data_IF_601245984254
#
_entry.id   IF_601245984254
#
_cell.length_a   1.000
_cell.length_b   1.000
_cell.length_c   1.000
_cell.angle_alpha   90.00
_cell.angle_beta   90.00
_cell.angle_gamma   90.00
#
_symmetry.space_group_name_H-M   'P 1'
#
loop_
_entity.id
_entity.type
_entity.pdbx_description
1 polymer ?
#
# COMPACT_ATOMS: atom_id res chain seq x y z
N UNK A 1 -23.58 9.46 -2.00
CA UNK A 1 -22.72 9.48 -1.16
C UNK A 1 -22.36 8.03 -1.10
N UNK A 2 -22.42 7.48 -1.99
CA UNK A 2 -21.93 5.54 -2.28
C UNK A 2 -20.72 5.45 -2.96
N UNK A 3 -20.25 6.08 -2.76
CA UNK A 3 -18.49 6.35 -3.42
C UNK A 3 -17.59 5.79 -2.44
N UNK A 4 -17.50 5.55 -0.82
CA UNK A 4 -16.47 5.46 -0.27
C UNK A 4 -16.70 3.74 0.47
N UNK A 5 -15.44 3.18 0.76
CA UNK A 5 -14.89 2.11 0.80
C UNK A 5 -14.62 2.14 2.44
N UNK A 6 -14.78 1.26 3.11
CA UNK A 6 -14.21 1.12 4.65
C UNK A 6 -12.38 0.37 4.40
N UNK A 7 -12.07 0.92 5.00
CA UNK A 7 -10.62 0.70 5.26
C UNK A 7 -10.06 0.20 6.58
N UNK A 8 -10.10 -0.81 7.17
CA UNK A 8 -10.10 -1.65 8.40
C UNK A 8 -9.02 -2.89 8.16
N UNK A 9 -8.25 -2.70 9.86
CA UNK A 9 -7.31 -3.86 10.61
C UNK A 9 -8.44 -5.12 10.87
N UNK A 10 -7.93 -5.85 10.75
CA UNK A 10 -8.30 -7.54 11.21
C UNK A 10 -9.14 -7.61 12.69
N UNK A 11 -8.14 -7.03 13.66
CA UNK A 11 -9.19 -7.01 14.94
C UNK A 11 -10.20 -5.56 14.68
N UNK A 12 -10.48 -4.90 14.09
CA UNK A 12 -11.71 -3.59 13.80
C UNK A 12 -10.98 -2.19 14.80
N UNK A 13 -10.00 -2.34 15.41
CA UNK A 13 -9.25 -1.06 16.12
C UNK A 13 -9.36 -0.04 15.21
N UNK A 14 -8.74 0.11 14.35
CA UNK A 14 -8.08 0.38 12.97
C UNK A 14 -9.42 0.70 11.93
N UNK A 15 -9.68 1.68 11.40
CA UNK A 15 -10.84 2.02 10.50
C UNK A 15 -11.42 3.37 9.90
N UNK A 16 -11.08 3.40 9.31
CA UNK A 16 -11.11 4.27 8.49
C UNK A 16 -12.38 3.92 6.43
N UNK A 17 -12.40 5.39 6.27
CA UNK A 17 -12.90 5.17 4.80
C UNK A 17 -11.68 6.19 3.42
N UNK A 18 -11.99 5.16 2.42
CA UNK A 18 -11.34 5.26 1.28
C UNK A 18 -12.30 5.90 0.22
N UNK A 19 -12.14 7.27 0.17
CA UNK A 19 -13.06 7.49 -1.57
C UNK A 19 -12.72 7.90 -2.82
N UNK A 20 -13.71 7.79 -3.26
CA UNK A 20 -13.17 7.56 -4.85
C UNK A 20 -12.08 6.03 -5.24
N UNK A 21 -12.38 5.66 -4.90
CA UNK A 21 -12.09 4.48 -5.07
C UNK A 21 -12.29 3.99 -6.31
N UNK A 22 -11.95 4.08 -7.53
CA UNK A 22 -12.35 3.76 -8.68
C UNK A 22 -11.13 3.49 -9.84
N UNK A 23 -11.48 2.63 -10.98
CA UNK A 23 -10.35 2.48 -11.94
C UNK A 23 -9.25 3.46 -12.07
N UNK A 24 -10.14 4.79 -12.71
CA UNK A 24 -10.06 5.89 -12.85
C UNK A 24 -9.04 6.82 -11.88
N UNK A 25 -9.32 6.69 -11.20
CA UNK A 25 -8.69 7.22 -9.35
C UNK A 25 -7.56 6.05 -8.85
N UNK A 26 -7.47 4.91 -9.03
CA UNK A 26 -6.65 3.78 -8.70
C UNK A 26 -5.48 3.62 -9.55
N UNK A 27 -4.22 2.94 -9.05
CA UNK A 27 -3.58 1.44 -9.97
C UNK A 27 -3.92 0.38 -8.46
N UNK A 28 -4.41 -0.96 -9.27
CA UNK A 28 -4.19 -1.55 -8.90
C UNK A 28 -3.29 -3.10 -9.05
N UNK A 29 -2.84 -3.08 -8.27
CA UNK A 29 -1.23 -3.91 -8.46
C UNK A 29 -0.88 -5.20 -7.59
N UNK A 30 -0.24 -6.08 -7.99
CA UNK A 30 0.51 -7.49 -7.72
C UNK A 30 1.52 -7.37 -7.46
N UNK A 31 2.52 -6.86 -6.10
CA UNK A 31 3.61 -6.46 -6.73
C UNK A 31 4.78 -7.75 -5.77
N UNK A 32 5.60 -8.27 -7.27
CA UNK A 32 6.52 -9.48 -6.53
C UNK A 32 7.87 -9.04 -6.08
N UNK A 33 7.78 -7.48 -5.29
CA UNK A 33 9.41 -7.25 -4.50
C UNK A 33 9.54 -7.89 -3.84
N UNK A 34 10.92 -7.96 -3.57
CA UNK A 34 11.92 -8.64 -2.26
C UNK A 34 11.15 -7.74 -0.83
N UNK A 35 10.75 -6.32 -0.89
CA UNK A 35 10.55 -5.41 -0.16
C UNK A 35 8.87 -5.35 0.30
N UNK A 36 7.96 -5.93 -0.01
CA UNK A 36 7.10 -6.33 -0.39
C UNK A 36 6.70 -7.48 0.53
N UNK A 37 7.52 -8.24 0.25
CA UNK A 37 7.33 -9.69 1.05
C UNK A 37 8.21 -9.48 2.45
N UNK A 38 9.44 -8.91 2.78
CA UNK A 38 10.17 -8.21 3.41
C UNK A 38 9.02 -7.78 4.80
N UNK A 39 7.77 -7.12 4.28
CA UNK A 39 7.18 -6.01 5.00
C UNK A 39 6.37 -6.77 5.63
N UNK A 40 5.56 -8.50 5.01
CA UNK A 40 4.27 -9.12 5.75
C UNK A 40 5.27 -10.15 6.42
N UNK A 41 6.29 -10.10 6.09
CA UNK A 41 7.46 -11.11 7.27
C UNK A 41 7.51 -10.25 8.28
N UNK A 42 7.93 -9.23 8.55
CA UNK A 42 8.21 -8.17 9.49
C UNK A 42 7.20 -8.43 10.26
N UNK A 43 6.16 -8.05 9.72
CA UNK A 43 4.68 -8.20 10.47
C UNK A 43 4.15 -9.76 11.24
N UNK A 44 4.71 -11.29 10.42
CA UNK A 44 4.37 -12.12 10.93
C UNK A 44 2.98 -12.75 9.77
N UNK A 45 2.42 -12.08 8.55
CA UNK A 45 1.59 -11.99 7.61
C UNK A 45 1.85 -12.29 6.32
N UNK A 46 2.92 -13.31 5.89
CA UNK A 46 3.00 -14.27 4.86
C UNK A 46 1.83 -14.74 4.74
N UNK A 47 0.78 -15.48 5.43
CA UNK A 47 -0.60 -16.24 5.24
C UNK A 47 -0.84 -15.06 3.92
N UNK A 48 -0.78 -13.77 3.76
CA UNK A 48 -1.14 -12.04 3.24
C UNK A 48 -1.10 -12.38 1.32
N UNK A 49 0.33 -13.17 1.14
CA UNK A 49 0.84 -13.35 -0.15
C UNK A 49 0.16 -14.08 -1.17
N UNK A 50 0.17 -14.07 -2.49
CA UNK A 50 -0.12 -14.92 -3.05
C UNK A 50 0.68 -16.28 -3.31
N UNK A 51 0.35 -17.35 -4.27
CA UNK A 51 0.85 -18.61 -4.72
C UNK A 51 2.41 -17.98 -5.12
N UNK A 52 2.70 -16.84 -5.42
CA UNK A 52 3.97 -16.40 -6.17
C UNK A 52 4.64 -15.35 -5.81
N UNK A 53 4.40 -15.55 -3.79
CA UNK A 53 5.21 -14.26 -3.57
C UNK A 53 4.46 -12.85 -3.47
N UNK A 54 3.57 -12.74 -4.10
CA UNK A 54 3.02 -11.23 -4.11
C UNK A 54 2.58 -10.92 -3.36
N UNK A 55 2.22 -9.73 -3.07
CA UNK A 55 1.72 -8.13 -2.19
C UNK A 55 0.46 -7.53 -2.89
N UNK A 56 -1.09 -7.73 -2.88
CA UNK A 56 -2.02 -7.23 -3.87
C UNK A 56 -2.26 -5.46 -2.72
N UNK A 57 -1.93 -4.26 -3.76
CA UNK A 57 -1.92 -3.04 -2.92
C UNK A 57 -2.74 -2.27 -4.17
N UNK A 58 -3.30 -1.22 -3.41
CA UNK A 58 -3.99 -0.58 -4.23
C UNK A 58 -3.57 0.92 -4.07
N UNK A 59 -2.79 1.64 -4.97
CA UNK A 59 -2.17 3.03 -4.98
C UNK A 59 -2.88 4.06 -5.38
N UNK A 60 -2.87 4.98 -4.48
CA UNK A 60 -3.93 5.96 -4.62
C UNK A 60 -3.60 7.43 -4.02
N UNK A 61 -4.24 8.58 -3.68
CA UNK A 61 -4.04 9.84 -3.33
C UNK A 61 -4.38 9.88 -1.72
N UNK A 62 -3.28 9.83 -0.91
CA UNK A 62 -3.81 9.87 0.56
C UNK A 62 -4.94 10.76 0.78
N UNK A 63 -4.84 11.59 0.38
CA UNK A 63 -6.17 12.80 0.49
C UNK A 63 -7.91 12.11 0.19
N UNK A 64 -7.81 10.81 0.09
CA UNK A 64 -8.84 9.92 -0.17
C UNK A 64 -9.03 9.61 0.80
N UNK A 65 -8.17 8.92 1.74
CA UNK A 65 -7.75 8.33 3.32
C UNK A 65 -8.29 9.31 4.12
N UNK A 66 -9.27 8.82 5.08
CA UNK A 66 -9.56 9.35 6.76
C UNK A 66 -9.68 8.51 7.13
N UNK A 67 -8.56 7.72 8.47
CA UNK A 67 -8.85 6.83 9.51
C UNK A 67 -9.99 7.75 10.69
N UNK A 68 -10.96 7.02 10.75
CA UNK A 68 -12.20 7.61 11.96
C UNK A 68 -12.24 7.03 13.26
N UNK A 69 -11.60 5.94 13.46
CA UNK A 69 -11.11 5.28 14.58
C UNK A 69 -9.63 4.65 14.88
N UNK A 70 -8.96 4.91 15.49
CA UNK A 70 -7.69 3.62 16.23
C UNK A 70 -6.49 4.39 15.19
N UNK A 71 -6.11 5.62 15.07
CA UNK A 71 -5.51 6.44 14.09
C UNK A 71 -4.44 6.25 15.19
N UNK A 72 -4.34 6.41 16.48
CA UNK A 72 -3.50 5.92 17.30
C UNK A 72 -2.86 4.81 17.38
N UNK A 73 -3.32 3.52 17.00
CA UNK A 73 -2.71 2.72 16.61
C UNK A 73 -2.11 2.44 15.62
N UNK A 74 -1.82 2.96 14.75
CA UNK A 74 -1.00 2.70 13.69
C UNK A 74 0.41 2.94 13.68
N UNK A 75 1.11 2.10 13.75
CA UNK A 75 2.58 2.26 13.52
C UNK A 75 3.28 2.58 12.20
N UNK A 76 4.23 2.74 12.11
CA UNK A 76 4.87 2.41 11.05
C UNK A 76 6.62 1.94 11.18
N UNK A 77 7.30 0.96 9.90
CA UNK A 77 8.71 0.94 9.92
C UNK A 77 9.09 1.17 8.16
N UNK A 78 10.54 1.24 7.87
CA UNK A 78 11.12 1.64 7.20
C UNK A 78 12.26 0.39 7.31
N UNK A 79 12.54 -0.65 5.82
CA UNK A 79 13.38 -1.14 5.65
C UNK A 79 14.59 -0.78 6.07
N UNK A 80 14.84 0.34 5.20
CA UNK A 80 16.14 1.05 5.16
C UNK A 80 16.11 2.57 5.88
N UNK A 81 17.12 3.37 5.97
CA UNK A 81 16.95 4.60 6.36
C UNK A 81 15.88 5.72 5.10
N UNK A 82 16.20 5.25 3.96
CA UNK A 82 15.73 5.95 2.74
C UNK A 82 14.53 5.23 2.09
N UNK A 83 13.81 4.05 2.71
CA UNK A 83 13.09 4.00 2.15
C UNK A 83 11.30 3.98 2.21
N UNK A 84 10.58 3.57 1.64
CA UNK A 84 8.79 3.73 1.87
C UNK A 84 8.74 3.44 3.25
N UNK A 85 7.97 4.46 4.04
CA UNK A 85 7.08 4.61 5.02
C UNK A 85 6.36 3.30 5.09
N UNK A 86 6.41 2.32 5.57
CA UNK A 86 5.62 0.98 5.57
C UNK A 86 4.41 1.40 6.97
N UNK A 87 3.11 1.08 6.54
CA UNK A 87 2.40 1.60 8.19
C UNK A 87 1.68 0.12 8.06
N UNK A 88 1.27 -0.29 9.30
CA UNK A 88 0.57 -1.14 10.17
C UNK A 88 -0.30 -1.09 11.35
N UNK A 89 -1.09 -1.71 11.38
CA UNK A 89 -2.17 -1.98 12.90
C UNK A 89 -1.59 -2.29 14.18
N UNK A 90 -0.96 -1.17 14.88
CA UNK A 90 -0.26 -2.24 16.01
C UNK A 90 -0.62 -3.26 16.54
N UNK A 91 -1.34 -3.11 17.06
CA UNK A 91 -2.62 -4.06 17.35
C UNK A 91 -3.19 -5.50 16.80
N UNK A 92 -2.56 -5.71 15.86
CA UNK A 92 -2.88 -6.94 15.31
C UNK A 92 -1.79 -6.99 14.18
N UNK A 93 -0.88 -5.89 13.92
CA UNK A 93 0.17 -6.19 12.53
C UNK A 93 -0.32 -6.37 11.64
N UNK A 94 -1.77 -6.05 11.35
CA UNK A 94 -2.38 -6.01 9.74
C UNK A 94 -1.49 -4.64 8.90
N UNK A 95 -1.06 -5.31 7.77
CA UNK A 95 -0.26 -4.57 6.90
C UNK A 95 -1.22 -3.12 6.09
N UNK A 96 -1.62 -2.23 6.86
CA UNK A 96 -2.31 -1.14 6.38
C UNK A 96 -2.05 -0.43 4.94
N UNK A 97 -0.57 -0.03 4.83
CA UNK A 97 -0.03 -0.02 3.38
C UNK A 97 1.12 0.83 3.66
N UNK A 98 1.55 2.01 2.50
CA UNK A 98 2.54 2.55 2.26
C UNK A 98 2.40 4.27 1.92
N UNK A 99 3.71 4.81 2.48
CA UNK A 99 4.01 6.07 1.46
C UNK A 99 5.30 6.35 1.45
N UNK A 100 5.66 7.48 0.53
CA UNK A 100 7.27 7.65 0.45
C UNK A 100 7.58 8.97 1.72
N UNK A 101 6.86 10.06 1.32
CA UNK A 101 7.14 11.05 2.09
C UNK A 101 5.71 12.28 1.84
N UNK A 102 5.89 13.63 2.73
CA UNK A 102 4.43 14.31 2.87
C UNK A 102 4.53 15.33 1.54
N UNK A 103 5.35 15.48 0.64
CA UNK A 103 5.84 15.87 -0.75
C UNK A 103 5.34 15.35 -2.02
N UNK A 104 4.96 14.03 -1.26
CA UNK A 104 4.60 13.24 -2.31
C UNK A 104 2.91 12.93 -2.37
N UNK A 105 2.32 12.92 -3.02
CA UNK A 105 0.87 12.50 -2.87
C UNK A 105 0.47 10.90 -3.55
N UNK A 106 1.09 9.95 -2.83
CA UNK A 106 1.04 8.60 -2.79
C UNK A 106 0.80 7.79 -1.64
N UNK A 107 0.02 7.06 -1.63
CA UNK A 107 -0.30 6.03 -0.52
C UNK A 107 -0.36 4.63 -1.99
N UNK A 108 0.03 3.81 -1.05
CA UNK A 108 -0.45 2.20 -1.58
C UNK A 108 -1.21 1.77 0.15
N UNK A 109 -2.17 1.32 -0.19
CA UNK A 109 -3.06 0.20 0.85
C UNK A 109 -2.80 -0.63 0.42
N UNK A 110 -2.50 -1.86 1.65
CA UNK A 110 -2.83 -3.29 1.19
C UNK A 110 -4.22 -3.72 0.67
N UNK A 111 -4.52 -4.25 0.25
CA UNK A 111 -6.41 -4.53 -0.29
C UNK A 111 -6.92 -5.97 0.05
N UNK A 112 -6.58 -6.20 1.02
CA UNK A 112 -6.59 -7.25 2.50
C UNK A 112 -7.86 -6.32 3.18
N UNK A 113 -7.04 -4.87 3.48
CA UNK A 113 -7.62 -3.82 4.86
C UNK A 113 -8.95 -3.40 3.75
N UNK A 114 -9.29 -3.29 2.62
CA UNK A 114 -10.49 -2.61 2.05
C UNK A 114 -11.86 -3.82 1.97
N UNK A 115 -12.54 -3.37 2.88
CA UNK A 115 -13.79 -4.38 2.92
C UNK A 115 -14.60 -4.14 1.56
N UNK A 116 -14.24 -5.20 1.08
CA UNK A 116 -14.94 -5.07 -0.55
C UNK A 116 -15.43 -6.40 -1.00
N UNK A 117 -16.28 -7.21 -1.33
CA UNK A 117 -16.70 -8.09 -1.55
C UNK A 117 -15.84 -8.54 -3.26
N UNK A 118 -15.22 -9.25 -3.94
CA UNK A 118 -15.46 -10.00 -4.57
C UNK A 118 -15.76 -9.26 -5.72
N UNK A 119 -16.71 -8.93 -6.21
CA UNK A 119 -17.91 -8.35 -7.00
C UNK A 119 -17.20 -6.66 -7.11
N UNK A 120 -17.21 -6.09 -5.80
CA UNK A 120 -17.22 -4.72 -5.87
C UNK A 120 -16.18 -4.65 -5.82
N UNK A 121 -15.22 -5.46 -5.18
CA UNK A 121 -13.11 -5.00 -5.81
C UNK A 121 -13.00 -5.45 -7.22
N UNK A 122 -13.65 -6.56 -8.16
CA UNK A 122 -13.68 -6.05 -9.42
C UNK A 122 -14.55 -4.98 -10.12
N UNK A 123 -15.21 -4.33 -9.97
CA UNK A 123 -15.91 -3.49 -10.49
C UNK A 123 -15.02 -2.65 -10.50
N UNK A 124 -14.96 -1.75 -8.87
CA UNK A 124 -14.50 -0.90 -8.70
C UNK A 124 -12.56 -0.39 -8.74
N UNK A 125 -11.98 -1.76 -9.16
CA UNK A 125 -10.49 -1.63 -9.32
C UNK A 125 -10.32 -2.72 -10.39
N UNK A 126 -11.11 -3.54 -11.15
CA UNK A 126 -10.31 -4.49 -12.46
C UNK A 126 -9.36 -5.25 -11.78
N UNK A 127 -8.68 -5.80 -12.95
CA UNK A 127 -7.51 -6.84 -12.19
C UNK A 127 -6.57 -5.94 -11.97
N UNK A 128 -5.80 -6.52 -11.39
CA UNK A 128 -4.48 -6.24 -10.99
C UNK A 128 -3.54 -6.18 -11.97
N UNK A 129 -3.12 -5.13 -12.07
CA UNK A 129 -1.46 -5.24 -13.08
C UNK A 129 -0.22 -6.23 -12.20
N UNK A 130 0.55 -6.89 -13.11
CA UNK A 130 1.61 -7.70 -11.93
C UNK A 130 3.00 -6.87 -12.39
N UNK A 131 3.60 -6.27 -10.96
CA UNK A 131 4.75 -5.43 -11.01
C UNK A 131 5.54 -6.28 -10.31
N UNK A 132 7.21 -6.02 -10.56
CA UNK A 132 8.30 -6.48 -10.41
C UNK A 132 8.18 -8.07 -10.46
N UNK A 133 7.82 -8.92 -11.59
CA UNK A 133 7.30 -10.36 -11.81
C UNK A 133 9.06 -10.68 -11.38
N UNK A 134 10.23 -10.04 -11.85
CA UNK A 134 11.50 -11.06 -11.55
C UNK A 134 11.85 -11.49 -10.06
N UNK A 135 10.82 -10.84 -9.26
CA UNK A 135 11.13 -11.18 -8.07
C UNK A 135 10.01 -12.37 -7.44
N UNK A 136 9.29 -12.94 -8.62
CA UNK A 136 8.48 -13.57 -8.27
C UNK A 136 8.68 -15.15 -7.74
N UNK A 137 8.52 -15.85 -6.49
CA UNK A 137 8.31 -17.08 -6.04
C UNK A 137 7.22 -18.37 -6.78
N UNK A 138 8.34 -19.24 -6.77
CA UNK A 138 7.14 -20.39 -7.42
C UNK A 138 7.00 -20.38 -8.56
N UNK A 139 7.88 -19.62 -9.50
CA UNK A 139 7.52 -19.08 -10.85
C UNK A 139 6.89 -17.87 -11.25
N UNK A 140 6.64 -17.25 -12.40
CA UNK A 140 5.67 -15.85 -12.21
C UNK A 140 4.17 -16.59 -13.13
N UNK A 141 3.55 -16.02 -12.03
CA UNK A 141 2.21 -15.97 -12.48
C UNK A 141 1.63 -15.65 -13.65
N UNK A 142 0.73 -15.86 -13.90
CA UNK A 142 0.14 -16.00 -15.55
C UNK A 142 -0.54 -14.55 -15.43
N UNK A 143 0.08 -14.04 -17.07
CA UNK A 143 -0.27 -12.70 -17.15
C UNK A 143 -0.60 -12.98 -18.80
N UNK A 144 -2.17 -12.65 -18.89
CA UNK A 144 -2.76 -12.67 -20.41
C UNK A 144 -2.45 -10.96 -20.35
N UNK A 145 -1.71 -10.21 -20.03
CA UNK A 145 -1.65 -8.75 -20.72
C UNK A 145 -0.30 -8.09 -19.86
N UNK A 146 1.10 -9.08 -20.23
CA UNK A 146 2.22 -8.27 -19.55
C UNK A 146 3.08 -7.20 -20.23
N UNK A 147 2.49 -6.43 -18.61
CA UNK A 147 3.23 -5.14 -18.69
C UNK A 147 4.48 -5.24 -18.58
N UNK A 148 5.10 -4.20 -19.12
CA UNK A 148 6.67 -3.91 -19.12
C UNK A 148 7.10 -3.08 -17.63
N UNK A 149 8.10 -3.39 -16.97
CA UNK A 149 7.74 -2.69 -15.57
C UNK A 149 8.42 -1.48 -15.63
N UNK A 150 8.67 -0.57 -16.76
CA UNK A 150 8.91 0.92 -17.33
C UNK A 150 7.46 1.04 -17.69
N UNK A 151 7.09 0.93 -18.28
CA UNK A 151 5.40 1.27 -18.51
C UNK A 151 4.71 1.40 -17.55
N UNK A 152 4.64 0.26 -16.47
CA UNK A 152 4.16 0.23 -15.13
C UNK A 152 4.30 1.59 -14.02
N UNK A 153 5.85 1.83 -14.11
CA UNK A 153 6.20 2.98 -13.48
C UNK A 153 5.88 4.05 -14.32
N UNK A 154 5.87 3.96 -15.66
CA UNK A 154 5.63 5.12 -16.40
C UNK A 154 4.25 5.25 -15.50
N UNK A 155 3.20 4.65 -15.71
CA UNK A 155 1.76 4.34 -15.53
C UNK A 155 1.57 5.23 -13.94
N UNK A 156 2.54 4.40 -12.82
CA UNK A 156 2.87 5.20 -11.36
C UNK A 156 2.50 6.44 -11.45
N UNK A 157 3.88 6.60 -11.82
CA UNK A 157 4.22 8.27 -12.12
C UNK A 157 2.99 9.22 -12.55
N UNK A 158 2.28 8.95 -14.26
CA UNK A 158 1.31 9.62 -14.44
C UNK A 158 0.38 9.93 -13.89
N UNK A 159 -0.29 8.73 -12.66
CA UNK A 159 -1.01 9.31 -11.84
C UNK A 159 -0.73 9.99 -10.57
N UNK A 160 0.26 10.00 -9.91
CA UNK A 160 1.34 10.87 -9.02
C UNK A 160 0.93 12.42 -9.32
N UNK A 161 1.19 12.24 -11.03
CA UNK A 161 1.59 13.76 -11.20
C UNK A 161 -0.07 14.12 -11.14
N UNK A 162 -1.27 13.21 -11.76
CA UNK A 162 -2.69 13.54 -12.09
C UNK A 162 -3.33 13.91 -10.60
N UNK A 163 -2.85 13.17 -9.27
CA UNK A 163 -3.26 13.42 -8.49
C UNK A 163 -2.30 14.84 -7.52
N UNK A 164 -1.20 15.06 -7.73
CA UNK A 164 -1.01 15.67 -7.16
C UNK A 164 -1.47 17.47 -7.81
N UNK A 165 -1.78 17.45 -9.29
CA UNK A 165 -2.97 18.56 -9.54
C UNK A 165 -3.82 18.51 -9.07
N UNK A 166 -4.94 17.42 -9.06
CA UNK A 166 -6.12 17.46 -8.53
C UNK A 166 -6.36 17.80 -7.09
N UNK A 167 -5.48 17.43 -6.26
CA UNK A 167 -5.03 17.94 -4.41
C UNK A 167 -5.04 19.58 -4.67
N UNK A 168 -4.58 20.06 -5.58
CA UNK A 168 -4.67 21.64 -5.56
C UNK A 168 -5.71 22.17 -5.29
N UNK A 169 -6.84 21.25 -6.38
CA UNK A 169 -8.49 22.20 -6.69
C UNK A 169 -9.35 21.13 -5.68
N UNK A 170 -9.05 20.09 -5.37
CA UNK A 170 -9.95 19.45 -5.05
C UNK A 170 -9.85 18.92 -3.51
N UNK A 171 -8.65 18.75 -2.93
CA UNK A 171 -8.46 18.25 -2.00
C UNK A 171 -7.65 19.41 -1.23
N UNK A 172 -7.94 20.19 -2.02
CA UNK A 172 -7.04 21.74 -1.10
C UNK A 172 -7.32 22.05 0.40
N UNK A 173 -6.34 22.39 1.24
CA UNK A 173 -6.82 21.97 3.06
C UNK A 173 -6.78 20.77 3.05
N UNK A 174 -7.40 19.58 2.65
CA UNK A 174 -6.73 18.49 3.35
C UNK A 174 -5.79 17.93 3.71
N UNK A 175 -5.76 17.64 5.11
CA UNK A 175 -4.29 16.80 5.26
C UNK A 175 -4.27 15.38 5.22
N UNK A 176 -3.07 14.89 4.75
CA UNK A 176 -2.75 13.39 5.06
C UNK A 176 -3.05 12.86 6.54
N UNK A 177 -3.51 11.71 6.32
CA UNK A 177 -3.83 10.73 7.85
C UNK A 177 -2.58 10.25 7.80
N UNK A 178 -1.38 10.23 7.21
CA UNK A 178 -0.29 9.75 7.56
C UNK A 178 0.97 10.72 8.42
N UNK A 179 0.61 12.12 8.15
CA UNK A 179 1.61 13.44 8.01
C UNK A 179 1.45 14.12 9.08
N UNK A 180 2.03 14.54 9.98
CA UNK A 180 1.61 15.99 10.80
C UNK A 180 2.01 17.52 9.92
N UNK A 181 1.61 18.04 10.43
CA UNK A 181 1.58 19.82 9.19
C UNK A 181 3.46 19.93 9.34
N UNK A 182 3.67 19.18 10.09
CA UNK A 182 5.33 19.62 10.33
C UNK A 182 6.04 18.92 8.82
N UNK A 183 4.88 17.96 8.06
CA UNK A 183 5.49 16.77 7.27
C UNK A 183 6.21 15.49 7.94
N UNK A 184 6.29 15.66 9.36
CA UNK A 184 6.46 14.21 10.17
C UNK A 184 5.71 12.80 10.18
N UNK A 185 5.86 12.11 9.70
CA UNK A 185 5.63 10.76 10.07
C UNK A 185 4.31 11.00 11.14
N UNK A 186 2.99 10.40 11.47
CA UNK A 186 2.31 10.81 12.67
C UNK A 186 2.95 9.47 14.14
N UNK A 187 3.26 8.53 13.46
CA UNK A 187 4.06 6.98 14.04
C UNK A 187 5.88 6.94 14.01
N UNK A 188 6.51 7.39 14.84
CA UNK A 188 7.94 7.39 14.46
C UNK A 188 8.36 6.02 13.81
N UNK A 189 8.81 5.97 12.91
CA UNK A 189 9.24 4.50 12.05
C UNK A 189 10.04 4.11 13.02
N UNK A 190 10.06 2.92 12.71
CA UNK A 190 10.77 1.67 13.30
C UNK A 190 11.61 1.17 11.84
N UNK A 191 12.90 2.04 11.54
CA UNK A 191 14.20 2.02 10.56
C UNK A 191 14.93 0.60 10.56
N UNK A 192 14.98 -0.64 10.18
CA UNK A 192 15.42 -1.70 10.68
C UNK A 192 17.12 -1.58 10.24
N UNK A 193 17.73 -2.24 10.75
CA UNK A 193 19.36 -2.77 10.34
C UNK A 193 19.27 -3.33 9.25
N UNK A 194 20.58 -3.14 8.69
CA UNK A 194 20.91 -3.90 7.46
C UNK A 194 20.81 -5.39 7.62
N UNK A 195 21.40 -5.63 8.89
CA UNK A 195 21.02 -7.58 9.96
C UNK A 195 19.73 -7.69 9.71
N UNK A 196 18.70 -7.47 10.45
CA UNK A 196 17.60 -7.32 10.25
C UNK A 196 16.74 -7.58 9.26
N UNK A 197 17.12 -6.61 8.07
CA UNK A 197 16.85 -6.15 6.88
C UNK A 197 17.13 -7.90 6.16
N UNK A 198 18.36 -8.50 6.50
CA UNK A 198 18.59 -9.26 5.65
C UNK A 198 18.33 -10.69 6.21
N UNK A 199 17.96 -11.07 7.64
CA UNK A 199 17.53 -11.42 8.29
C UNK A 199 15.69 -12.05 7.32
N UNK A 200 15.37 -10.82 7.36
CA UNK A 200 14.01 -11.27 6.04
C UNK A 200 13.59 -11.75 5.35
N UNK A 201 14.78 -11.22 4.12
CA UNK A 201 15.77 -11.66 2.92
C UNK A 201 15.65 -13.31 2.92
N UNK A 202 16.34 -13.67 3.54
CA UNK A 202 17.37 -14.96 3.58
C UNK A 202 16.21 -15.66 3.98
N UNK A 203 14.79 -15.72 4.00
CA UNK A 203 13.78 -16.67 3.28
C UNK A 203 13.28 -16.90 2.45
N UNK A 204 13.38 -15.93 1.41
CA UNK A 204 13.48 -16.20 -0.14
C UNK A 204 14.32 -17.27 -0.54
N UNK A 205 15.46 -17.95 0.21
CA UNK A 205 16.53 -18.90 -0.51
C UNK A 205 16.46 -19.92 -0.18
N UNK A 206 15.21 -20.35 0.85
CA UNK A 206 14.92 -21.77 1.00
C UNK A 206 13.77 -22.34 0.65
#
# INVERSE_FOLDING_TARGET
MDDEVEVRCDCGKVRGLVARLTRAQVNHLACYCEDCRAFLRFLEREDLLDDHGGTTIVQLSPYTVRFEQGASELCCMRLSPKGMIRWYAGCCQTPMGNTLSAGITFAGLTASTLQLSPEERQARLGPALKGNLQGAQNGPPPDEHPTSFARLIAKVIGRMVKWKVLSLVVDRGKASPYFDASGAPRATPKVLTLEERRALLARDQG
#
